data_IF_052317626501
#
_entry.id   IF_052317626501
#
_cell.length_a   1.000
_cell.length_b   1.000
_cell.length_c   1.000
_cell.angle_alpha   90.00
_cell.angle_beta   90.00
_cell.angle_gamma   90.00
#
_symmetry.space_group_name_H-M   'P 1'
#
loop_
_entity.id
_entity.type
_entity.pdbx_description
1 polymer ?
#
# COMPACT_ATOMS: atom_id res chain seq x y z
N UNK A 1 25.62 10.99 11.45
CA UNK A 1 24.93 9.82 12.49
C UNK A 1 25.19 9.08 10.98
N UNK A 2 24.65 7.58 11.82
CA UNK A 2 25.32 6.12 10.78
C UNK A 2 23.87 6.17 9.28
N UNK A 3 24.28 5.95 8.29
CA UNK A 3 23.32 5.76 7.14
C UNK A 3 22.23 5.06 8.02
N UNK A 4 21.22 4.40 7.06
CA UNK A 4 20.47 3.36 7.13
C UNK A 4 20.63 1.93 7.28
N UNK A 5 20.32 0.98 8.00
CA UNK A 5 20.82 -0.47 7.88
C UNK A 5 19.21 -0.94 6.96
N UNK A 6 20.11 -1.37 5.68
CA UNK A 6 19.23 -1.75 4.36
C UNK A 6 19.56 -3.12 4.44
N UNK A 7 20.25 -4.08 5.41
CA UNK A 7 20.77 -5.54 4.81
C UNK A 7 21.89 -5.59 3.88
N UNK A 8 21.93 -7.01 3.98
CA UNK A 8 23.36 -7.65 3.07
C UNK A 8 23.40 -7.43 1.59
N UNK A 9 22.01 -7.54 1.56
CA UNK A 9 21.97 -8.20 0.18
C UNK A 9 22.18 -6.69 -1.33
N UNK A 10 23.35 -7.59 -2.02
CA UNK A 10 24.03 -6.75 -2.98
C UNK A 10 23.82 -7.44 -4.40
N UNK A 11 24.04 -6.33 -5.35
CA UNK A 11 23.60 -6.68 -6.84
C UNK A 11 25.09 -6.55 -7.26
N UNK A 12 25.83 -7.08 -7.69
CA UNK A 12 27.55 -6.69 -8.80
C UNK A 12 27.12 -5.35 -9.87
N UNK A 13 27.57 -4.58 -10.22
CA UNK A 13 27.39 -4.07 -11.19
C UNK A 13 28.72 -3.36 -11.97
N UNK A 14 28.78 -3.00 -13.30
CA UNK A 14 29.65 -3.02 -13.67
C UNK A 14 30.24 -1.33 -13.59
N UNK A 15 31.32 -1.39 -12.37
CA UNK A 15 31.68 -0.18 -11.64
C UNK A 15 32.70 -0.68 -11.20
N UNK A 16 33.90 0.40 -11.27
CA UNK A 16 35.43 0.26 -10.91
C UNK A 16 35.25 1.26 -9.39
N UNK A 17 33.96 2.04 -9.06
CA UNK A 17 34.03 2.81 -8.00
C UNK A 17 33.53 1.84 -6.98
N UNK A 18 33.79 1.59 -5.87
CA UNK A 18 33.09 1.06 -4.68
C UNK A 18 32.54 2.19 -3.66
N UNK A 19 32.18 3.09 -4.12
CA UNK A 19 31.25 4.20 -3.50
C UNK A 19 29.94 3.93 -4.49
N UNK A 20 30.45 3.75 -5.48
CA UNK A 20 28.86 3.47 -6.76
C UNK A 20 28.74 2.42 -6.46
N UNK A 21 29.33 1.31 -6.25
CA UNK A 21 28.60 0.18 -5.54
C UNK A 21 27.78 0.30 -4.71
N UNK A 22 28.47 0.50 -3.81
CA UNK A 22 27.35 0.68 -2.24
C UNK A 22 26.04 1.24 -2.38
N UNK A 23 26.39 2.79 -3.07
CA UNK A 23 25.12 3.74 -3.13
C UNK A 23 24.06 2.87 -3.91
N UNK A 24 24.87 2.26 -5.29
CA UNK A 24 23.70 1.13 -6.29
C UNK A 24 23.06 0.02 -4.87
N UNK A 25 23.56 -0.75 -4.39
CA UNK A 25 22.99 -1.82 -3.77
C UNK A 25 21.67 -0.93 -2.36
N UNK A 26 22.14 0.18 -2.12
CA UNK A 26 21.17 1.01 -1.24
C UNK A 26 20.10 1.26 -2.15
N UNK A 27 20.20 1.72 -3.05
CA UNK A 27 19.26 2.26 -3.68
C UNK A 27 18.22 1.03 -4.47
N UNK A 28 18.86 -0.39 -4.54
CA UNK A 28 18.50 -1.14 -5.25
C UNK A 28 17.23 -1.70 -3.83
N UNK A 29 17.78 -1.54 -2.59
CA UNK A 29 17.61 -2.95 -1.22
C UNK A 29 16.05 -1.67 -1.40
N UNK A 30 16.21 0.11 -1.15
CA UNK A 30 15.10 0.87 -1.22
C UNK A 30 14.11 0.67 -1.91
N UNK A 31 14.64 0.16 -3.66
CA UNK A 31 13.59 -0.05 -4.36
C UNK A 31 12.79 -1.24 -4.33
N UNK A 32 13.32 -2.43 -3.40
CA UNK A 32 12.63 -3.46 -3.23
C UNK A 32 11.78 -2.70 -2.23
N UNK A 33 12.13 -2.15 -1.39
CA UNK A 33 10.96 -1.77 -0.14
C UNK A 33 10.30 -0.59 -0.71
N UNK A 34 9.84 -0.54 -2.13
CA UNK A 34 9.20 0.74 -2.82
C UNK A 34 9.61 2.17 -2.31
N UNK A 35 10.56 2.70 -1.69
CA UNK A 35 11.14 4.09 -0.97
C UNK A 35 11.63 4.47 -2.21
N UNK A 36 10.75 4.75 -3.90
CA UNK A 36 11.78 5.13 -5.25
C UNK A 36 12.42 6.60 -4.81
N UNK A 37 11.71 7.34 -3.81
CA UNK A 37 12.63 8.77 -3.66
C UNK A 37 13.68 8.40 -3.03
N UNK A 38 14.07 7.64 -2.23
CA UNK A 38 15.40 7.42 -1.49
C UNK A 38 15.93 6.56 -2.53
N UNK A 39 15.45 5.52 -3.34
CA UNK A 39 16.44 4.91 -4.31
C UNK A 39 17.22 5.85 -5.15
N UNK A 40 16.14 6.54 -5.70
CA UNK A 40 16.43 7.59 -6.80
C UNK A 40 17.36 8.51 -6.04
N UNK A 41 17.42 9.03 -4.84
CA UNK A 41 18.64 10.00 -3.79
C UNK A 41 19.98 9.03 -3.91
N UNK A 42 20.09 7.58 -4.04
CA UNK A 42 21.05 6.58 -3.76
C UNK A 42 21.61 6.31 -5.13
N UNK A 43 20.68 6.30 -6.06
CA UNK A 43 21.34 6.06 -7.45
C UNK A 43 22.10 7.26 -8.12
N UNK A 44 21.11 8.35 -7.37
CA UNK A 44 22.34 9.68 -7.84
C UNK A 44 23.52 9.70 -7.09
N UNK A 45 23.91 9.22 -5.59
CA UNK A 45 24.67 9.40 -5.71
C UNK A 45 25.49 8.32 -6.05
N UNK A 46 25.40 7.47 -6.58
CA UNK A 46 26.05 6.20 -7.34
C UNK A 46 26.55 6.56 -8.45
N UNK A 47 26.07 7.76 -8.87
CA UNK A 47 26.55 8.16 -10.58
C UNK A 47 27.67 9.65 -9.95
N UNK A 48 27.22 10.27 -8.54
CA UNK A 48 28.23 11.09 -8.62
C UNK A 48 29.88 10.51 -7.72
N UNK A 49 29.30 9.52 -7.56
CA UNK A 49 31.14 8.96 -7.30
C UNK A 49 31.55 7.72 -8.64
N UNK A 50 30.69 7.63 -9.65
CA UNK A 50 30.95 7.43 -10.79
C UNK A 50 30.37 7.63 -12.31
N UNK A 51 30.49 8.54 -12.75
CA UNK A 51 29.22 9.09 -13.49
C UNK A 51 29.25 8.46 -14.91
N UNK A 52 30.00 7.02 -15.26
CA UNK A 52 29.77 6.19 -16.09
C UNK A 52 29.10 5.03 -15.63
N UNK A 53 28.68 5.16 -14.49
CA UNK A 53 28.02 3.73 -14.18
C UNK A 53 26.52 3.46 -14.76
N UNK A 54 26.46 2.95 -15.64
CA UNK A 54 24.88 3.11 -16.39
C UNK A 54 23.91 2.17 -15.64
N UNK A 55 24.38 1.02 -14.57
CA UNK A 55 23.35 0.49 -14.16
C UNK A 55 22.61 1.91 -13.04
N UNK A 56 23.12 2.99 -12.35
CA UNK A 56 23.23 3.80 -11.52
C UNK A 56 21.60 5.11 -12.18
N UNK A 57 21.84 4.78 -13.60
CA UNK A 57 20.87 5.69 -14.72
C UNK A 57 19.77 4.78 -14.64
N UNK A 58 19.92 3.25 -14.69
CA UNK A 58 18.80 2.23 -15.14
C UNK A 58 18.17 2.34 -14.16
N UNK A 59 18.81 2.35 -12.80
CA UNK A 59 18.17 2.65 -11.10
C UNK A 59 17.25 4.03 -11.42
N UNK A 60 18.04 4.99 -11.52
CA UNK A 60 17.41 5.82 -11.72
C UNK A 60 15.59 6.08 -12.29
N UNK A 61 16.11 5.05 -13.80
CA UNK A 61 14.98 5.24 -14.79
C UNK A 61 13.99 4.83 -14.34
N UNK A 62 14.06 3.14 -13.82
CA UNK A 62 13.55 1.91 -13.24
C UNK A 62 12.97 3.08 -12.18
N UNK A 63 13.14 3.09 -11.48
CA UNK A 63 12.72 4.19 -9.70
C UNK A 63 11.62 5.17 -9.97
N UNK A 64 11.99 6.22 -10.98
CA UNK A 64 10.97 6.80 -11.28
C UNK A 64 9.59 6.46 -12.05
N UNK A 65 9.55 5.47 -12.10
CA UNK A 65 8.41 4.49 -13.04
C UNK A 65 6.84 4.29 -11.93
N UNK A 66 6.15 3.27 -12.90
CA UNK A 66 5.30 3.47 -11.89
C UNK A 66 5.59 1.51 -10.95
N UNK A 67 4.91 1.36 -10.45
CA UNK A 67 5.20 0.47 -9.57
C UNK A 67 3.83 -0.59 -9.35
N UNK A 68 3.59 -1.34 -8.42
CA UNK A 68 2.29 -2.13 -7.97
C UNK A 68 1.27 -1.41 -7.49
N UNK A 69 2.11 -0.47 -6.31
CA UNK A 69 1.77 0.40 -5.44
C UNK A 69 0.87 1.59 -6.06
N UNK A 70 1.77 2.19 -6.77
CA UNK A 70 1.58 3.12 -7.66
C UNK A 70 1.45 3.29 -9.56
N UNK A 71 0.37 2.81 -9.69
CA UNK A 71 0.31 2.78 -11.41
C UNK A 71 0.44 3.97 -11.80
N UNK A 72 0.77 4.24 -13.50
CA UNK A 72 0.26 5.63 -13.94
C UNK A 72 -1.19 6.13 -13.67
N UNK A 73 -1.74 5.41 -13.44
CA UNK A 73 -3.87 6.07 -13.44
C UNK A 73 -3.88 6.76 -12.95
N UNK A 74 -2.99 6.43 -11.18
CA UNK A 74 -2.96 7.50 -10.25
C UNK A 74 -2.18 8.69 -9.45
N UNK A 75 -1.19 8.69 -10.79
CA UNK A 75 -0.33 9.76 -11.03
C UNK A 75 -1.80 10.98 -11.25
N UNK A 76 -1.01 12.50 -10.80
CA UNK A 76 -2.01 13.39 -11.01
C UNK A 76 -0.51 14.23 -12.66
N UNK A 77 -1.28 14.59 -13.44
CA UNK A 77 -0.82 15.07 -14.45
C UNK A 77 0.67 15.76 -14.52
N UNK A 78 0.94 16.49 -13.46
CA UNK A 78 2.23 17.15 -13.47
C UNK A 78 3.47 16.60 -12.66
N UNK A 79 2.77 15.73 -11.76
CA UNK A 79 3.76 14.15 -10.88
C UNK A 79 4.04 13.17 -12.07
N UNK A 80 2.67 12.89 -12.82
CA UNK A 80 3.04 11.81 -14.01
C UNK A 80 4.39 12.29 -14.90
N UNK A 81 3.74 13.88 -15.44
CA UNK A 81 4.95 14.60 -16.54
C UNK A 81 6.44 14.29 -16.00
N UNK A 82 6.50 14.81 -15.09
CA UNK A 82 8.01 15.08 -14.44
C UNK A 82 8.50 12.99 -14.22
N UNK A 83 8.07 12.41 -13.78
CA UNK A 83 8.24 11.32 -13.53
C UNK A 83 8.80 10.55 -14.44
N UNK A 84 8.19 10.58 -15.61
CA UNK A 84 7.78 9.84 -16.81
C UNK A 84 9.37 10.47 -17.73
N UNK A 85 10.01 11.89 -17.81
CA UNK A 85 10.96 12.40 -18.12
C UNK A 85 11.90 12.31 -17.61
N UNK A 86 11.86 12.32 -16.42
CA UNK A 86 13.12 11.43 -15.18
C UNK A 86 13.27 10.04 -16.15
N UNK A 87 12.62 9.68 -16.02
CA UNK A 87 12.77 7.82 -16.47
C UNK A 87 13.45 7.63 -17.65
N UNK A 88 12.67 8.76 -18.79
CA UNK A 88 13.38 8.73 -20.07
C UNK A 88 14.50 9.23 -20.27
N UNK A 89 14.98 10.09 -19.44
CA UNK A 89 16.28 10.80 -19.90
C UNK A 89 17.27 10.12 -19.35
N UNK A 90 16.97 9.83 -18.06
CA UNK A 90 17.94 8.41 -17.51
C UNK A 90 17.71 7.17 -17.94
N UNK A 91 16.79 7.09 -19.16
CA UNK A 91 16.86 5.32 -20.06
C UNK A 91 18.10 6.06 -20.92
N UNK A 92 17.82 7.11 -21.74
CA UNK A 92 18.69 7.47 -23.11
C UNK A 92 20.17 7.69 -22.38
N UNK A 93 20.56 7.49 -21.35
CA UNK A 93 21.94 7.77 -20.70
C UNK A 93 22.31 6.44 -20.34
N UNK A 94 21.51 5.87 -20.13
CA UNK A 94 22.06 4.26 -19.55
C UNK A 94 22.24 3.28 -20.87
N UNK A 95 21.65 4.26 -21.81
CA UNK A 95 21.87 3.25 -22.97
C UNK A 95 22.62 3.19 -23.66
N UNK A 96 23.17 4.94 -23.74
CA UNK A 96 25.03 5.64 -24.15
C UNK A 96 25.82 4.81 -23.52
N UNK A 97 25.79 4.76 -22.10
CA UNK A 97 27.03 4.07 -21.34
C UNK A 97 26.75 2.46 -21.40
N UNK A 98 25.77 1.83 -21.67
CA UNK A 98 25.67 0.28 -21.55
C UNK A 98 26.34 -0.63 -22.81
N UNK A 99 27.32 0.07 -23.42
CA UNK A 99 28.24 -0.51 -24.34
C UNK A 99 29.58 -1.39 -23.75
N UNK A 100 29.58 -0.65 -22.33
CA UNK A 100 30.79 -1.28 -21.37
C UNK A 100 30.33 -2.12 -20.28
N UNK A 101 29.13 -2.37 -20.34
CA UNK A 101 28.44 -2.78 -19.10
C UNK A 101 28.09 -4.81 -19.24
N UNK A 102 27.73 -5.33 -18.45
CA UNK A 102 28.10 -6.84 -18.73
C UNK A 102 26.60 -7.45 -19.74
N UNK A 103 26.37 -8.62 -20.01
CA UNK A 103 25.10 -8.48 -21.25
C UNK A 103 23.87 -8.63 -20.56
N UNK A 104 24.07 -9.21 -19.09
CA UNK A 104 22.94 -8.83 -18.18
C UNK A 104 22.37 -7.60 -18.19
N UNK A 105 23.31 -6.36 -17.66
CA UNK A 105 23.07 -5.18 -17.57
C UNK A 105 22.43 -4.66 -18.87
N UNK A 106 23.39 -4.78 -19.68
CA UNK A 106 22.78 -4.79 -21.28
C UNK A 106 21.17 -4.98 -21.45
N UNK A 107 21.30 -5.99 -21.21
CA UNK A 107 19.49 -6.44 -21.56
C UNK A 107 18.58 -5.70 -20.55
N UNK A 108 18.69 -5.66 -19.09
CA UNK A 108 18.28 -4.55 -18.32
C UNK A 108 17.78 -3.10 -18.87
N UNK A 109 19.37 -2.86 -19.57
CA UNK A 109 19.05 -1.26 -19.89
C UNK A 109 17.95 -1.10 -21.26
N UNK A 110 18.25 -1.99 -21.91
CA UNK A 110 17.43 -2.52 -22.88
C UNK A 110 16.45 -2.19 -23.34
N UNK A 111 15.77 -3.18 -22.19
CA UNK A 111 14.23 -3.43 -21.63
C UNK A 111 13.76 -1.94 -21.46
N UNK A 112 14.56 -1.19 -20.88
CA UNK A 112 14.13 0.10 -20.56
C UNK A 112 12.81 1.06 -21.49
N UNK A 113 13.40 0.97 -23.10
CA UNK A 113 13.26 1.53 -24.33
C UNK A 113 11.77 0.73 -24.54
N UNK A 114 11.02 -0.07 -23.59
CA UNK A 114 9.79 -0.92 -23.71
C UNK A 114 8.62 0.17 -22.96
N UNK A 115 9.68 0.10 -21.43
CA UNK A 115 8.72 0.91 -20.65
C UNK A 115 9.00 2.20 -20.67
N UNK A 116 9.83 3.17 -21.55
CA UNK A 116 9.65 4.78 -21.36
C UNK A 116 10.29 4.66 -22.83
N UNK A 117 9.07 3.97 -24.06
CA UNK A 117 9.59 4.75 -25.46
C UNK A 117 9.63 5.96 -25.96
N UNK A 118 9.08 7.09 -25.08
CA UNK A 118 8.76 8.52 -24.69
C UNK A 118 8.83 9.40 -24.04
N UNK A 119 9.25 10.43 -24.18
CA UNK A 119 9.53 11.79 -22.99
C UNK A 119 8.25 12.30 -22.73
N UNK A 120 7.16 12.14 -23.11
CA UNK A 120 5.82 12.61 -23.45
C UNK A 120 4.39 11.39 -22.65
N UNK A 121 3.86 12.20 -21.79
CA UNK A 121 2.35 11.07 -21.50
C UNK A 121 1.74 10.51 -22.68
N UNK A 122 1.02 9.77 -22.93
CA UNK A 122 0.41 8.67 -23.83
C UNK A 122 -0.62 8.30 -22.99
N UNK A 123 -2.07 8.02 -23.68
CA UNK A 123 -3.26 7.60 -23.63
C UNK A 123 -3.02 5.97 -23.48
N UNK A 124 -2.17 5.16 -24.07
CA UNK A 124 -1.65 3.77 -23.95
C UNK A 124 -0.40 3.34 -23.27
N UNK A 125 -0.02 3.96 -21.96
CA UNK A 125 1.12 4.05 -21.04
C UNK A 125 0.77 2.25 -20.85
N UNK A 126 -0.67 1.94 -20.27
CA UNK A 126 -0.66 0.63 -20.04
C UNK A 126 0.05 -0.62 -20.86
N UNK A 127 -0.12 0.14 -22.44
CA UNK A 127 0.09 -0.82 -23.35
C UNK A 127 1.93 -1.18 -23.39
N UNK A 128 2.44 0.12 -22.83
CA UNK A 128 3.86 -0.09 -22.46
C UNK A 128 4.10 -1.05 -21.40
N UNK A 129 3.71 -0.85 -20.42
CA UNK A 129 3.94 -2.29 -18.85
C UNK A 129 3.59 -3.20 -19.78
N UNK A 130 2.69 -4.10 -20.67
CA UNK A 130 3.05 -4.87 -21.35
C UNK A 130 3.89 -5.03 -22.36
N UNK A 131 4.16 -4.27 -23.12
CA UNK A 131 5.22 -4.36 -24.18
C UNK A 131 6.88 -4.95 -22.88
N UNK A 132 6.95 -3.89 -22.22
CA UNK A 132 7.70 -4.17 -20.91
C UNK A 132 8.30 -5.58 -19.88
N UNK A 133 6.83 -6.18 -20.07
CA UNK A 133 6.97 -7.63 -19.44
C UNK A 133 7.59 -8.13 -20.75
N UNK A 134 6.57 -8.12 -21.99
CA UNK A 134 7.30 -9.04 -22.77
C UNK A 134 8.75 -9.00 -23.35
N UNK A 135 9.40 -8.18 -23.22
CA UNK A 135 10.81 -7.88 -23.26
C UNK A 135 11.28 -8.33 -21.96
N UNK A 136 10.98 -8.20 -20.99
CA UNK A 136 11.70 -8.83 -19.30
C UNK A 136 12.03 -10.33 -19.61
N UNK A 137 10.60 -10.97 -20.10
CA UNK A 137 10.49 -12.40 -20.39
C UNK A 137 11.86 -13.12 -21.04
N UNK A 138 12.14 -12.23 -22.64
CA UNK A 138 13.18 -12.38 -23.61
C UNK A 138 14.08 -12.39 -22.49
N UNK A 139 14.24 -11.34 -21.83
CA UNK A 139 15.85 -11.13 -21.49
C UNK A 139 16.19 -12.18 -19.90
N UNK A 140 14.88 -12.77 -19.15
CA UNK A 140 14.54 -13.59 -18.08
C UNK A 140 15.48 -15.05 -18.61
N UNK A 141 14.77 -15.03 -19.94
CA UNK A 141 15.03 -16.80 -20.65
C UNK A 141 16.40 -16.77 -20.90
N UNK A 142 17.15 -15.86 -21.22
CA UNK A 142 18.45 -15.36 -22.12
C UNK A 142 19.40 -15.59 -20.44
N UNK A 143 18.73 -14.96 -19.36
CA UNK A 143 19.44 -15.12 -17.87
C UNK A 143 19.17 -15.29 -17.09
N UNK A 144 18.34 -16.65 -17.39
CA UNK A 144 17.34 -17.82 -16.43
C UNK A 144 18.22 -18.09 -14.83
N UNK A 145 19.56 -17.57 -14.72
CA UNK A 145 20.30 -17.68 -14.13
C UNK A 145 20.19 -16.91 -12.54
N UNK A 146 19.60 -15.32 -13.10
CA UNK A 146 19.64 -14.27 -11.96
C UNK A 146 18.74 -14.32 -11.43
N UNK A 147 18.88 -13.82 -10.61
CA UNK A 147 17.79 -13.37 -9.31
C UNK A 147 17.05 -12.14 -9.45
N UNK A 148 18.18 -10.97 -9.47
CA UNK A 148 18.31 -9.90 -10.03
C UNK A 148 16.78 -10.11 -11.14
N UNK A 149 17.07 -10.48 -12.03
CA UNK A 149 16.68 -10.52 -13.58
C UNK A 149 15.29 -11.19 -13.43
N UNK A 150 14.99 -12.12 -12.20
CA UNK A 150 13.80 -12.31 -12.08
C UNK A 150 12.89 -11.43 -11.27
N UNK A 151 13.70 -10.75 -10.53
CA UNK A 151 12.17 -9.81 -9.44
C UNK A 151 11.73 -8.77 -10.50
N UNK A 152 12.62 -8.22 -11.81
CA UNK A 152 12.13 -7.10 -12.69
C UNK A 152 11.29 -7.65 -13.35
N UNK A 153 11.69 -9.11 -13.98
CA UNK A 153 10.34 -9.40 -14.75
C UNK A 153 8.99 -10.26 -13.70
N UNK A 154 9.28 -10.44 -12.82
CA UNK A 154 7.90 -10.66 -12.29
C UNK A 154 7.53 -9.06 -11.76
N UNK A 155 8.07 -8.35 -11.05
CA UNK A 155 7.62 -6.92 -11.18
C UNK A 155 6.66 -6.55 -12.24
N UNK A 156 7.26 -6.59 -13.47
CA UNK A 156 6.47 -6.22 -14.86
C UNK A 156 5.15 -6.90 -15.08
N UNK A 157 5.46 -8.17 -14.73
CA UNK A 157 3.82 -9.31 -14.78
C UNK A 157 3.05 -8.34 -14.02
N UNK A 158 3.27 -8.55 -12.34
CA UNK A 158 2.33 -7.66 -11.54
C UNK A 158 1.94 -6.37 -12.36
N UNK A 159 2.87 -5.23 -12.57
CA UNK A 159 2.17 -4.05 -12.69
C UNK A 159 1.71 -4.32 -14.12
N UNK A 160 1.37 -5.06 -14.97
CA UNK A 160 0.17 -5.08 -16.24
C UNK A 160 -0.83 -5.25 -15.34
N UNK A 161 -1.48 -5.90 -14.44
CA UNK A 161 -2.82 -5.97 -13.79
C UNK A 161 -2.34 -5.34 -12.27
N UNK A 162 -1.86 -4.46 -11.83
CA UNK A 162 -1.86 -4.04 -10.20
C UNK A 162 -3.34 -3.90 -9.24
N UNK A 163 -3.47 -4.41 -8.20
CA UNK A 163 -4.32 -5.15 -7.74
C UNK A 163 -4.86 -5.90 -8.22
N UNK A 164 -5.20 -6.66 -9.25
CA UNK A 164 -6.31 -7.27 -9.71
C UNK A 164 -5.25 -8.81 -10.35
N UNK A 165 -4.45 -9.39 -9.41
CA UNK A 165 -3.99 -10.62 -9.68
C UNK A 165 -5.05 -11.91 -9.43
N UNK A 166 -5.77 -11.76 -8.64
CA UNK A 166 -7.00 -13.05 -8.65
C UNK A 166 -8.85 -12.73 -8.30
N UNK A 167 -9.25 -12.64 -8.70
CA UNK A 167 -10.63 -12.62 -8.84
C UNK A 167 -11.61 -13.13 -7.49
N UNK A 168 -10.82 -12.37 -6.21
CA UNK A 168 -11.46 -12.41 -5.22
C UNK A 168 -13.18 -13.36 -4.94
N UNK A 169 -14.15 -13.19 -5.81
CA UNK A 169 -15.09 -13.56 -5.79
C UNK A 169 -15.18 -15.28 -5.95
N UNK A 170 -14.30 -15.46 -6.50
CA UNK A 170 -14.33 -16.85 -7.32
C UNK A 170 -12.42 -17.52 -6.79
N UNK A 171 -11.86 -16.94 -6.33
CA UNK A 171 -10.75 -17.61 -6.18
C UNK A 171 -10.02 -17.70 -7.12
N UNK A 172 -10.40 -17.54 -8.17
CA UNK A 172 -9.66 -17.67 -9.50
C UNK A 172 -8.71 -16.63 -9.86
N UNK A 173 -7.20 -17.41 -11.12
CA UNK A 173 -6.91 -15.90 -11.67
C UNK A 173 -7.19 -14.71 -12.20
N UNK A 174 -7.32 -13.79 -12.29
CA UNK A 174 -8.10 -12.60 -12.73
C UNK A 174 -7.67 -12.97 -14.08
N UNK A 175 -8.74 -12.12 -15.26
CA UNK A 175 -8.67 -12.31 -16.34
C UNK A 175 -7.92 -11.33 -17.29
N UNK A 176 -6.61 -11.74 -18.17
CA UNK A 176 -5.65 -10.64 -18.33
C UNK A 176 -4.36 -10.67 -16.83
N UNK A 177 -4.43 -10.79 -16.02
CA UNK A 177 -3.35 -11.29 -15.08
C UNK A 177 -2.17 -12.45 -15.51
N UNK A 178 -1.24 -11.81 -15.26
CA UNK A 178 0.18 -13.26 -15.77
C UNK A 178 0.40 -14.03 -14.09
N UNK A 179 -0.78 -14.14 -13.29
CA UNK A 179 -0.88 -14.53 -12.15
C UNK A 179 0.03 -15.82 -11.97
N UNK A 180 -0.44 -17.06 -12.90
CA UNK A 180 -0.12 -18.29 -12.82
C UNK A 180 1.46 -18.53 -13.28
N UNK A 181 1.91 -17.48 -14.13
CA UNK A 181 3.04 -17.25 -14.97
C UNK A 181 4.46 -16.75 -13.97
N UNK A 182 3.74 -15.65 -13.25
CA UNK A 182 4.51 -15.16 -12.18
C UNK A 182 4.55 -16.35 -10.76
N UNK A 183 3.55 -16.68 -10.77
CA UNK A 183 3.60 -17.98 -9.00
C UNK A 183 4.97 -18.91 -9.72
N UNK A 184 4.39 -19.62 -10.93
CA UNK A 184 5.10 -20.55 -11.38
C UNK A 184 6.73 -20.43 -11.69
N UNK A 185 7.48 -18.77 -11.79
CA UNK A 185 8.83 -18.49 -11.42
C UNK A 185 9.34 -18.50 -10.21
N UNK A 186 8.36 -17.37 -9.43
CA UNK A 186 8.55 -17.25 -8.06
C UNK A 186 9.05 -18.70 -7.31
N UNK A 187 7.87 -19.74 -6.96
CA UNK A 187 7.78 -20.51 -6.59
C UNK A 187 8.92 -22.04 -7.23
N UNK A 188 9.11 -21.74 -8.41
CA UNK A 188 10.73 -22.36 -9.04
C UNK A 188 11.80 -22.03 -8.61
N UNK A 189 11.54 -20.76 -8.45
CA UNK A 189 13.05 -20.12 -7.89
C UNK A 189 13.18 -20.68 -6.42
N UNK A 190 12.54 -20.62 -5.23
CA UNK A 190 12.49 -20.80 -4.14
C UNK A 190 12.91 -22.36 -4.15
N UNK A 191 12.05 -23.13 -4.61
CA UNK A 191 12.37 -24.35 -4.68
C UNK A 191 13.90 -24.78 -5.17
N UNK A 192 14.61 -24.22 -6.29
CA UNK A 192 15.85 -24.82 -6.74
C UNK A 192 17.05 -23.40 -6.77
N UNK A 193 16.51 -22.72 -6.86
CA UNK A 193 17.71 -21.44 -7.14
C UNK A 193 18.46 -21.30 -5.48
N UNK A 194 19.63 -21.29 -4.70
CA UNK A 194 20.38 -20.94 -3.66
C UNK A 194 20.12 -19.45 -4.06
N UNK A 195 20.29 -18.85 -2.71
CA UNK A 195 19.67 -17.44 -2.34
C UNK A 195 18.24 -16.77 -2.77
N UNK A 196 17.13 -17.45 -3.18
CA UNK A 196 16.09 -16.99 -3.67
C UNK A 196 15.18 -16.74 -2.22
N UNK A 197 15.60 -17.03 -1.55
CA UNK A 197 14.82 -17.44 -0.17
C UNK A 197 15.67 -16.20 0.68
N UNK A 198 16.41 -15.77 0.06
CA UNK A 198 17.27 -14.32 0.69
C UNK A 198 17.16 -13.26 0.11
N UNK A 199 16.48 -13.15 -1.35
CA UNK A 199 16.53 -11.77 -1.95
C UNK A 199 15.28 -11.46 -1.91
N UNK A 200 15.50 -9.94 -1.10
CA UNK A 200 14.23 -9.19 -0.91
C UNK A 200 13.01 -8.63 -1.67
N UNK A 201 13.57 -8.80 -3.27
CA UNK A 201 12.28 -8.37 -4.07
C UNK A 201 11.55 -9.63 -4.17
N UNK A 202 12.39 -10.90 -4.60
CA UNK A 202 11.54 -12.01 -4.73
C UNK A 202 10.20 -12.49 -3.48
N UNK A 203 11.03 -12.04 -2.55
CA UNK A 203 10.18 -12.68 -1.26
C UNK A 203 8.78 -11.21 -1.28
N UNK A 204 9.05 -9.74 -1.66
CA UNK A 204 8.58 -9.11 -1.61
C UNK A 204 6.69 -9.38 -2.24
N UNK A 205 7.29 -9.63 -3.38
CA UNK A 205 6.53 -9.83 -4.96
C UNK A 205 5.72 -11.22 -4.71
N UNK A 206 6.03 -12.18 -4.21
CA UNK A 206 5.62 -13.04 -3.87
C UNK A 206 4.18 -12.60 -2.58
N UNK A 207 4.46 -12.09 -1.91
CA UNK A 207 3.57 -11.91 -1.22
C UNK A 207 2.32 -10.51 -1.84
N UNK A 208 3.01 -9.96 -2.46
CA UNK A 208 1.84 -8.96 -3.39
C UNK A 208 1.11 -10.10 -3.79
N UNK A 209 1.70 -11.01 -4.74
CA UNK A 209 1.17 -11.92 -5.68
C UNK A 209 -0.47 -12.76 -4.75
N UNK A 210 0.47 -13.61 -3.67
CA UNK A 210 -0.35 -14.30 -2.64
C UNK A 210 -1.22 -13.62 -2.00
N UNK A 211 -1.12 -12.61 -1.36
CA UNK A 211 -2.20 -11.90 -0.84
C UNK A 211 -3.72 -11.60 -1.07
N UNK A 212 -3.71 -11.44 -2.51
CA UNK A 212 -4.94 -11.46 -2.71
C UNK A 212 -5.57 -12.62 -3.11
N UNK A 213 -4.18 -14.15 -2.95
CA UNK A 213 -5.10 -15.80 -3.39
C UNK A 213 -5.84 -16.34 -2.93
N UNK A 214 -6.65 -17.00 -3.11
CA UNK A 214 -7.55 -18.27 -2.05
C UNK A 214 -6.25 -19.01 -0.69
N UNK A 215 -5.30 -18.51 -1.28
CA UNK A 215 -4.67 -19.69 -0.93
C UNK A 215 -2.91 -18.94 -0.28
N UNK A 216 -3.64 -17.69 0.86
CA UNK A 216 -2.61 -16.99 1.27
C UNK A 216 -1.41 -17.68 2.04
N UNK A 217 -2.01 -18.85 2.34
CA UNK A 217 -0.53 -19.50 3.64
C UNK A 217 0.76 -20.41 2.97
N UNK A 218 0.50 -20.40 1.35
CA UNK A 218 1.48 -20.54 1.03
C UNK A 218 2.62 -19.24 0.82
N UNK A 219 2.11 -18.48 1.24
CA UNK A 219 3.31 -17.33 1.37
C UNK A 219 4.29 -17.10 2.62
N UNK A 220 3.79 -18.13 3.83
CA UNK A 220 4.49 -17.89 5.23
C UNK A 220 5.24 -18.45 5.32
N UNK A 221 6.20 -19.19 4.23
CA UNK A 221 7.69 -19.25 4.75
C UNK A 221 8.81 -18.28 4.23
N UNK A 222 7.98 -17.29 2.82
CA UNK A 222 8.28 -16.34 2.32
C UNK A 222 8.46 -15.17 2.66
N UNK A 223 7.21 -15.16 3.77
CA UNK A 223 6.86 -14.00 4.78
C UNK A 223 7.71 -13.93 5.92
N UNK A 224 8.16 -15.03 6.26
CA UNK A 224 8.79 -15.45 8.02
C UNK A 224 10.32 -14.99 6.82
N UNK A 225 10.51 -15.24 5.81
CA UNK A 225 12.21 -14.85 5.43
C UNK A 225 12.22 -13.47 5.29
N UNK A 226 11.18 -12.78 4.61
CA UNK A 226 11.72 -11.18 4.87
C UNK A 226 11.65 -10.20 5.73
N UNK A 227 11.23 -10.49 6.90
CA UNK A 227 10.83 -9.56 8.18
C UNK A 227 12.11 -8.98 8.65
N UNK A 228 13.62 -9.68 8.57
CA UNK A 228 14.34 -9.32 9.27
C UNK A 228 15.53 -8.57 8.32
N UNK A 229 15.14 -8.57 6.72
CA UNK A 229 16.48 -9.05 5.52
C UNK A 229 16.99 -7.37 5.02
N UNK A 230 15.76 -6.43 5.73
CA UNK A 230 16.09 -5.01 5.50
C UNK A 230 15.36 -4.23 6.81
N UNK A 231 16.41 -4.16 7.59
CA UNK A 231 16.27 -4.10 8.92
C UNK A 231 15.15 -2.32 9.08
N UNK A 232 15.51 -1.25 8.11
CA UNK A 232 15.19 0.46 8.27
C UNK A 232 14.33 0.45 6.86
N UNK A 233 13.88 -0.79 5.96
CA UNK A 233 13.07 -0.40 5.61
C UNK A 233 11.71 -0.78 5.51
N UNK A 234 11.06 -0.03 6.59
CA UNK A 234 9.53 -0.53 7.39
C UNK A 234 8.55 -1.29 6.63
N UNK A 235 8.67 -0.97 5.00
CA UNK A 235 7.59 -1.39 4.23
C UNK A 235 7.93 -2.62 4.04
N UNK A 236 8.99 -3.70 3.81
CA UNK A 236 9.59 -5.15 3.68
C UNK A 236 9.67 -5.63 4.78
N UNK A 237 9.29 -5.29 5.87
CA UNK A 237 9.25 -5.72 7.66
C UNK A 237 7.67 -5.85 7.47
N UNK A 238 6.76 -4.86 6.96
CA UNK A 238 5.38 -4.80 7.30
C UNK A 238 4.67 -5.73 5.97
N UNK A 239 5.07 -6.17 4.70
CA UNK A 239 5.08 -6.90 3.94
C UNK A 239 4.58 -8.24 4.47
N UNK A 240 5.01 -8.80 5.12
CA UNK A 240 4.67 -10.06 5.98
C UNK A 240 3.67 -10.38 6.58
N UNK A 241 3.17 -9.07 6.96
CA UNK A 241 1.54 -8.87 7.78
C UNK A 241 0.50 -8.92 7.05
N UNK A 242 0.52 -8.84 5.70
CA UNK A 242 -0.84 -9.12 4.95
C UNK A 242 -0.61 -10.34 4.92
N UNK A 243 -0.12 -11.19 4.80
CA UNK A 243 -0.11 -12.84 5.01
C UNK A 243 -0.89 -13.22 6.24
N UNK A 244 -0.02 -12.70 7.31
CA UNK A 244 -0.91 -12.64 8.72
C UNK A 244 -2.35 -12.32 9.17
N UNK A 245 -2.35 -11.16 8.74
CA UNK A 245 -3.98 -10.84 8.58
C UNK A 245 -4.73 -11.64 8.19
N UNK A 246 -4.55 -12.00 6.67
CA UNK A 246 -5.49 -13.25 6.54
C UNK A 246 -5.55 -14.92 6.70
N UNK A 247 -4.27 -15.01 7.23
CA UNK A 247 -4.57 -16.49 7.96
C UNK A 247 -4.77 -15.95 9.16
N UNK A 248 -4.86 -15.33 9.60
CA UNK A 248 -5.69 -14.81 11.20
C UNK A 248 -5.06 -14.73 12.17
N UNK A 249 -3.14 -14.35 12.16
CA UNK A 249 -2.21 -14.41 12.88
C UNK A 249 -2.24 -12.85 13.40
N UNK A 250 -3.49 -12.31 14.14
CA UNK A 250 -3.48 -10.88 14.47
C UNK A 250 -1.90 -10.37 15.46
N UNK A 251 -1.61 -11.22 16.29
CA UNK A 251 -0.69 -11.06 16.87
C UNK A 251 0.66 -10.39 16.54
N UNK A 252 1.14 -11.52 15.60
CA UNK A 252 2.10 -11.00 14.33
C UNK A 252 1.91 -9.74 13.36
N UNK A 253 0.42 -9.75 12.89
CA UNK A 253 0.09 -8.47 12.20
C UNK A 253 0.72 -7.23 13.60
N UNK A 254 0.54 -7.18 14.27
CA UNK A 254 0.61 -5.93 15.74
C UNK A 254 2.06 -6.07 15.80
N UNK A 255 2.47 -6.78 16.24
CA UNK A 255 3.98 -7.00 16.37
C UNK A 255 5.08 -6.48 15.64
N UNK A 256 4.75 -6.98 13.96
CA UNK A 256 5.59 -6.72 13.07
C UNK A 256 5.55 -5.32 12.70
N UNK A 257 3.93 -4.70 12.61
CA UNK A 257 3.65 -3.43 11.87
C UNK A 257 3.97 -2.65 12.86
N UNK A 258 4.35 -2.54 14.38
CA UNK A 258 4.94 -1.92 15.38
C UNK A 258 6.41 -1.82 14.95
N UNK A 259 7.17 -3.13 14.52
CA UNK A 259 8.76 -2.92 14.05
C UNK A 259 8.45 -2.39 13.07
N UNK A 260 7.89 -2.25 11.62
CA UNK A 260 7.89 -1.16 10.77
C UNK A 260 7.32 0.02 11.25
N UNK A 261 6.80 0.35 11.71
CA UNK A 261 6.76 1.89 12.44
C UNK A 261 7.59 2.09 12.92
N UNK A 262 8.55 1.43 13.93
CA UNK A 262 10.02 1.60 14.42
C UNK A 262 11.22 1.89 13.68
N UNK A 263 10.73 1.38 12.23
CA UNK A 263 12.01 1.56 10.73
C UNK A 263 11.48 2.79 10.27
N UNK A 264 10.10 3.15 9.74
CA UNK A 264 9.95 4.20 9.40
C UNK A 264 10.07 5.54 10.00
N UNK A 265 10.14 5.45 11.43
CA UNK A 265 9.99 6.89 12.12
C UNK A 265 11.82 7.26 12.09
N UNK A 266 12.79 6.19 12.14
CA UNK A 266 13.70 6.86 11.32
C UNK A 266 13.74 7.39 10.48
N UNK A 267 13.43 6.99 9.40
CA UNK A 267 13.07 7.91 8.33
C UNK A 267 12.23 9.48 8.06
N UNK A 268 11.22 9.26 8.80
CA UNK A 268 10.73 10.37 9.01
C UNK A 268 11.45 11.43 9.98
N UNK A 269 11.87 11.34 10.85
CA UNK A 269 13.08 11.91 11.45
C UNK A 269 13.92 12.71 10.67
N UNK A 270 14.49 12.07 9.99
CA UNK A 270 15.70 12.88 9.02
C UNK A 270 14.96 13.23 8.17
N UNK A 271 14.25 12.57 7.03
CA UNK A 271 13.88 13.01 5.80
C UNK A 271 12.72 13.95 6.03
N UNK A 272 11.68 13.73 6.60
CA UNK A 272 10.30 14.59 7.23
C UNK A 272 8.87 13.78 6.72
N UNK A 273 8.05 14.63 6.60
CA UNK A 273 6.96 13.69 6.55
C UNK A 273 6.26 13.84 4.88
N UNK A 274 6.88 14.85 4.45
CA UNK A 274 6.55 15.05 2.80
C UNK A 274 6.67 14.23 1.83
N UNK A 275 6.60 12.89 2.15
CA UNK A 275 7.01 11.93 0.79
C UNK A 275 6.08 10.85 0.67
N UNK A 276 5.92 10.07 0.12
CA UNK A 276 4.81 8.83 0.21
C UNK A 276 5.35 7.88 0.93
N UNK A 277 6.43 7.96 1.84
CA UNK A 277 6.50 6.87 2.84
C UNK A 277 5.79 7.44 4.05
N UNK A 278 5.17 8.23 4.06
CA UNK A 278 4.21 8.92 5.07
C UNK A 278 3.14 7.88 4.81
N UNK A 279 2.29 7.46 3.42
CA UNK A 279 1.17 6.34 3.20
C UNK A 279 1.24 5.37 3.86
N UNK A 280 3.31 4.39 3.34
CA UNK A 280 3.50 3.45 4.38
C UNK A 280 3.06 3.52 5.59
N UNK A 281 3.86 4.44 6.66
CA UNK A 281 4.01 4.47 7.88
C UNK A 281 1.90 4.69 8.60
N UNK A 282 1.39 5.84 7.69
CA UNK A 282 -0.16 4.94 8.00
C UNK A 282 -0.25 3.61 7.77
N UNK A 283 -0.14 3.04 6.95
CA UNK A 283 -0.60 1.76 6.38
C UNK A 283 -0.34 1.02 7.59
N UNK A 284 0.82 0.75 7.83
CA UNK A 284 1.12 0.23 9.11
C UNK A 284 0.89 0.79 10.47
N UNK A 285 0.60 1.60 10.72
CA UNK A 285 -0.40 2.34 11.58
C UNK A 285 -1.87 1.39 11.49
N UNK A 286 -2.45 1.54 10.68
CA UNK A 286 -3.75 1.33 9.96
C UNK A 286 -3.64 -0.51 10.48
N UNK A 287 -2.52 -1.62 9.86
CA UNK A 287 -2.46 -2.80 10.34
C UNK A 287 -2.52 -3.27 12.10
N UNK A 288 -2.12 -1.83 12.92
CA UNK A 288 -2.29 -2.50 14.13
C UNK A 288 -3.32 -1.97 14.98
N UNK A 289 -3.77 -1.29 14.31
CA UNK A 289 -5.12 -0.87 14.92
C UNK A 289 -6.03 -1.88 14.28
N UNK A 290 -6.02 -2.39 12.79
CA UNK A 290 -6.83 -3.13 12.78
C UNK A 290 -6.42 -4.63 14.24
N UNK A 291 -5.78 -5.12 13.62
CA UNK A 291 -5.09 -6.54 14.27
C UNK A 291 -4.98 -6.25 15.94
N UNK A 292 -5.16 -5.19 16.43
CA UNK A 292 -5.45 -4.98 17.56
C UNK A 292 -6.85 -5.10 18.05
N UNK A 293 -7.77 -4.86 17.04
CA UNK A 293 -9.48 -4.58 17.22
C UNK A 293 -9.75 -5.83 17.18
N UNK A 294 -8.74 -7.17 16.43
CA UNK A 294 -8.94 -8.59 15.97
C UNK A 294 -8.92 -9.24 17.58
N UNK A 295 -7.58 -8.90 18.24
CA UNK A 295 -7.25 -9.35 19.50
C UNK A 295 -7.84 -9.01 20.61
N UNK A 296 -9.17 -8.26 20.54
CA UNK A 296 -9.40 -7.41 21.80
C UNK A 296 -8.40 -6.56 22.43
N UNK A 297 -7.21 -5.71 22.09
CA UNK A 297 -6.35 -4.76 22.27
C UNK A 297 -7.04 -3.48 22.40
N UNK A 298 -7.80 -2.71 23.58
CA UNK A 298 -8.46 -1.50 23.43
C UNK A 298 -7.07 -0.06 22.83
N UNK A 299 -6.09 -0.84 24.43
CA UNK A 299 -4.63 0.40 24.32
C UNK A 299 -4.11 0.47 23.03
N UNK A 300 -3.21 -0.49 22.66
CA UNK A 300 -2.84 -0.53 21.49
C UNK A 300 -3.19 -0.30 20.15
N UNK A 301 -5.17 -0.40 19.85
CA UNK A 301 -4.94 0.28 19.11
C UNK A 301 -5.19 1.99 18.93
N UNK A 302 -5.25 2.57 20.14
CA UNK A 302 -5.90 3.96 20.26
C UNK A 302 -4.44 4.52 20.74
N UNK A 303 -3.46 3.71 20.84
CA UNK A 303 -2.06 4.32 20.81
C UNK A 303 -1.52 4.51 19.59
N UNK A 304 -1.60 3.42 18.50
CA UNK A 304 -1.35 3.27 16.75
C UNK A 304 -2.21 4.83 16.06
N UNK A 305 -3.68 4.79 16.80
CA UNK A 305 -4.44 5.84 16.14
C UNK A 305 -3.66 7.48 16.38
N UNK A 306 -3.36 7.53 17.64
CA UNK A 306 -2.86 8.94 18.50
C UNK A 306 -0.89 9.32 17.65
N UNK A 307 -0.60 8.11 17.19
CA UNK A 307 1.47 8.26 16.86
C UNK A 307 1.08 8.17 15.38
N UNK A 308 -0.14 8.14 14.47
CA UNK A 308 -0.61 8.32 13.84
C UNK A 308 -0.97 9.94 13.32
N UNK A 309 -1.43 10.00 14.06
CA UNK A 309 -1.55 11.57 14.15
C UNK A 309 -0.88 12.82 14.08
N UNK A 310 0.18 12.01 15.37
CA UNK A 310 1.19 13.14 15.72
C UNK A 310 2.75 12.84 14.85
N UNK A 311 2.34 11.78 13.56
CA UNK A 311 3.71 11.75 12.36
C UNK A 311 2.78 12.25 11.16
N UNK A 312 1.31 12.93 11.19
CA UNK A 312 1.08 13.27 10.12
C UNK A 312 0.54 15.03 9.84
N UNK A 313 1.28 15.51 9.82
CA UNK A 313 1.13 17.29 10.30
C UNK A 313 -0.03 17.47 8.79
N UNK A 314 -0.52 18.53 10.11
CA UNK A 314 -1.94 19.00 8.61
C UNK A 314 -1.33 19.70 7.32
N UNK A 315 -0.11 20.20 7.81
CA UNK A 315 0.58 20.89 6.53
C UNK A 315 1.02 20.18 5.31
N UNK A 316 0.86 18.73 5.65
CA UNK A 316 1.36 17.74 5.01
C UNK A 316 -0.01 17.71 4.18
N UNK A 317 -0.96 17.05 4.48
CA UNK A 317 -2.22 17.06 3.85
C UNK A 317 -2.78 18.33 3.35
N UNK A 318 -2.71 19.47 3.58
CA UNK A 318 -2.74 20.84 2.94
C UNK A 318 -2.00 21.15 1.23
N UNK A 319 -1.05 19.56 1.22
CA UNK A 319 -0.27 19.73 -0.10
C UNK A 319 -1.42 19.65 -1.57
N UNK A 320 -1.30 20.40 -2.33
CA UNK A 320 -2.28 19.89 -3.61
C UNK A 320 -1.63 19.16 -4.65
N UNK A 321 -0.45 19.32 -4.86
CA UNK A 321 0.34 18.60 -5.79
C UNK A 321 1.56 18.11 -5.55
N UNK A 322 1.78 16.43 -5.32
CA UNK A 322 0.26 15.45 -5.37
C UNK A 322 -0.75 15.65 -4.46
N UNK A 323 -2.13 15.70 -4.45
CA UNK A 323 -3.20 15.75 -3.60
C UNK A 323 -3.31 15.25 -2.63
N UNK A 324 -2.07 15.76 -1.25
CA UNK A 324 -2.12 14.67 -0.05
C UNK A 324 -3.52 14.24 0.84
N UNK A 325 -4.50 15.63 0.53
CA UNK A 325 -5.20 14.77 1.20
C UNK A 325 -6.42 13.32 0.81
N UNK A 326 -6.64 13.90 0.04
CA UNK A 326 -7.14 12.72 -0.88
C UNK A 326 -6.74 11.33 -0.73
N UNK A 327 -5.35 11.09 -0.53
CA UNK A 327 -4.77 10.00 -0.22
C UNK A 327 -4.34 9.38 1.38
N UNK A 328 -4.71 10.66 2.33
CA UNK A 328 -3.79 10.25 3.55
C UNK A 328 -4.50 11.04 4.99
N UNK A 329 -5.81 11.72 4.46
CA UNK A 329 -6.63 12.53 5.32
C UNK A 329 -7.34 10.79 5.72
N UNK A 330 -7.96 10.21 5.25
CA UNK A 330 -8.53 9.00 5.59
C UNK A 330 -8.56 7.86 6.83
N UNK A 331 -7.22 7.85 7.00
CA UNK A 331 -6.47 7.43 7.81
C UNK A 331 -6.26 7.95 9.11
N UNK A 332 -6.71 9.03 9.38
CA UNK A 332 -6.98 9.99 10.49
C UNK A 332 -8.28 9.79 11.30
N UNK A 333 -9.13 9.37 10.88
CA UNK A 333 -10.69 8.38 11.08
C UNK A 333 -11.12 7.34 11.79
N UNK A 334 -9.61 6.97 11.92
CA UNK A 334 -9.64 5.45 12.85
C UNK A 334 -9.97 5.47 14.50
N UNK A 335 -10.25 6.50 15.10
CA UNK A 335 -10.38 6.33 16.41
C UNK A 335 -12.23 6.46 16.56
N UNK A 336 -12.62 7.30 15.47
CA UNK A 336 -14.30 6.64 16.00
C UNK A 336 -14.56 4.89 15.74
N UNK A 337 -14.21 4.17 14.83
CA UNK A 337 -13.97 2.63 14.64
C UNK A 337 -13.17 1.91 15.67
N UNK A 338 -12.58 2.72 16.45
CA UNK A 338 -12.15 1.72 17.71
C UNK A 338 -13.28 1.78 18.66
N UNK A 339 -13.80 3.22 18.77
CA UNK A 339 -14.61 3.30 20.19
C UNK A 339 -15.81 2.65 19.83
N UNK A 340 -16.47 2.19 18.44
CA UNK A 340 -17.28 1.85 18.18
C UNK A 340 -17.15 0.21 18.41
N UNK A 341 -15.91 -0.46 17.75
CA UNK A 341 -15.50 -1.39 18.06
C UNK A 341 -15.65 -2.24 19.52
N UNK A 342 -14.94 -1.10 20.06
CA UNK A 342 -15.02 -1.56 21.88
C UNK A 342 -16.50 -1.12 22.94
N UNK A 343 -16.91 -0.49 22.23
CA UNK A 343 -18.21 -0.68 22.88
C UNK A 343 -17.99 0.80 23.48
N UNK A 344 -17.38 2.00 23.44
CA UNK A 344 -17.26 2.92 24.32
C UNK A 344 -17.96 4.15 23.75
N UNK A 345 -19.40 3.62 24.09
CA UNK A 345 -20.53 4.39 23.24
C UNK A 345 -20.40 6.11 24.27
N UNK A 346 -20.32 6.44 25.23
CA UNK A 346 -20.30 7.22 26.68
C UNK A 346 -19.05 8.48 25.41
N UNK A 347 -18.13 7.59 25.21
CA UNK A 347 -16.83 8.00 24.58
C UNK A 347 -16.72 8.32 23.07
N UNK A 348 -17.78 7.73 22.44
CA UNK A 348 -18.11 8.03 21.08
C UNK A 348 -19.06 9.16 20.98
N UNK A 349 -19.97 9.32 21.53
CA UNK A 349 -20.89 10.25 21.36
C UNK A 349 -19.92 11.79 22.25
N UNK A 350 -18.77 11.66 22.44
CA UNK A 350 -18.04 12.75 23.29
C UNK A 350 -16.90 13.16 22.18
N UNK A 351 -16.83 12.92 21.04
CA UNK A 351 -15.98 13.01 20.04
C UNK A 351 -15.78 14.23 19.63
N UNK A 352 -14.90 14.82 19.45
CA UNK A 352 -14.89 16.61 18.60
C UNK A 352 -14.96 16.25 17.20
N UNK A 353 -15.55 17.67 17.04
CA UNK A 353 -15.58 17.49 15.67
C UNK A 353 -14.40 18.54 15.67
N UNK A 354 -13.47 18.01 14.18
CA UNK A 354 -12.29 18.79 13.55
C UNK A 354 -12.58 20.72 13.28
N UNK A 355 -11.70 21.20 13.73
CA UNK A 355 -11.77 22.51 13.41
C UNK A 355 -12.24 23.00 12.05
N UNK A 356 -11.26 22.25 10.94
CA UNK A 356 -11.34 22.37 9.67
C UNK A 356 -11.96 21.39 9.54
N UNK A 357 -13.30 20.96 8.82
CA UNK A 357 -14.25 19.88 8.21
C UNK A 357 -13.90 19.87 6.91
N UNK A 358 -13.61 20.86 6.15
CA UNK A 358 -13.32 20.81 4.90
C UNK A 358 -12.10 20.28 4.66
N UNK A 359 -11.22 19.79 5.45
CA UNK A 359 -10.15 19.14 5.20
C UNK A 359 -9.59 17.45 5.49
N UNK A 360 -10.48 17.64 6.74
CA UNK A 360 -11.13 16.49 7.62
C UNK A 360 -12.40 16.20 7.48
N UNK A 361 -12.73 15.77 5.71
CA UNK A 361 -14.17 15.56 5.98
C UNK A 361 -14.35 14.24 5.96
N UNK A 362 -13.98 13.04 5.89
CA UNK A 362 -13.68 11.63 6.15
C UNK A 362 -14.20 11.96 7.91
N UNK A 363 -13.16 12.17 8.71
CA UNK A 363 -13.31 12.42 10.00
C UNK A 363 -14.58 12.46 10.58
N UNK A 364 -14.90 14.02 10.22
CA UNK A 364 -15.79 14.54 10.31
C UNK A 364 -17.47 13.94 10.24
N UNK A 365 -17.56 13.28 8.75
CA UNK A 365 -18.71 11.98 8.85
C UNK A 365 -18.39 10.84 9.70
N UNK A 366 -17.26 10.31 9.96
CA UNK A 366 -16.97 9.36 11.07
C UNK A 366 -17.34 9.51 12.77
N UNK A 367 -17.15 10.71 12.48
CA UNK A 367 -17.43 11.17 14.04
C UNK A 367 -19.10 11.06 14.01
N UNK A 368 -19.90 11.76 13.63
CA UNK A 368 -21.27 11.85 13.46
C UNK A 368 -21.56 10.48 13.29
N UNK A 369 -21.46 9.67 12.46
CA UNK A 369 -21.58 8.12 12.71
C UNK A 369 -21.07 7.30 13.62
N UNK A 370 -19.99 7.59 14.66
CA UNK A 370 -19.74 6.82 15.41
C UNK A 370 -21.03 8.03 16.84
N UNK A 371 -20.74 8.90 17.23
CA UNK A 371 -22.27 9.39 17.99
C UNK A 371 -23.38 8.78 18.05
N UNK A 372 -24.08 9.02 16.50
CA UNK A 372 -25.17 8.58 16.48
C UNK A 372 -25.57 6.75 16.88
N UNK A 373 -24.30 5.92 16.35
CA UNK A 373 -24.24 4.70 17.15
C UNK A 373 -24.06 4.87 18.37
N UNK A 374 -23.53 5.45 19.11
CA UNK A 374 -23.36 5.79 21.06
C UNK A 374 -24.66 5.74 20.99
N UNK A 375 -25.43 6.76 20.59
CA UNK A 375 -26.89 6.82 21.02
C UNK A 375 -27.83 5.91 21.22
N UNK A 376 -27.68 5.50 19.51
CA UNK A 376 -28.77 4.34 19.92
C UNK A 376 -28.18 3.18 20.46
N UNK A 377 -26.92 2.83 20.87
CA UNK A 377 -26.38 1.65 21.45
C UNK A 377 -27.01 2.28 22.59
N UNK A 378 -27.17 3.35 23.42
CA UNK A 378 -27.79 3.61 25.02
C UNK A 378 -29.17 3.91 24.37
N UNK A 379 -29.73 3.27 23.74
CA UNK A 379 -31.49 3.62 23.41
C UNK A 379 -31.82 5.22 23.90
N UNK A 380 -31.24 6.12 23.23
CA UNK A 380 -31.44 7.50 22.78
C UNK A 380 -32.18 7.60 21.68
N UNK A 381 -33.11 6.93 20.84
CA UNK A 381 -32.86 6.65 19.44
C UNK A 381 -33.17 8.62 18.89
N UNK A 382 -33.84 9.59 19.73
CA UNK A 382 -33.99 10.55 19.14
C UNK A 382 -32.96 11.33 19.16
N UNK A 383 -31.65 11.52 20.09
CA UNK A 383 -30.09 12.50 19.38
C UNK A 383 -29.90 10.86 18.54
N UNK A 384 -30.15 9.68 18.41
CA UNK A 384 -29.28 9.08 17.51
C UNK A 384 -29.86 9.55 16.43
N UNK A 385 -31.10 10.14 15.59
CA UNK A 385 -31.49 10.42 14.66
C UNK A 385 -31.03 11.81 14.40
N UNK A 386 -30.60 12.82 14.96
CA UNK A 386 -30.30 13.97 14.75
C UNK A 386 -28.77 13.49 14.15
N UNK A 387 -27.46 12.83 15.12
CA UNK A 387 -26.41 12.57 14.84
C UNK A 387 -26.57 11.91 13.01
N UNK A 388 -27.37 11.17 12.94
CA UNK A 388 -27.73 10.47 11.43
C UNK A 388 -27.83 11.64 10.55
N UNK A 389 -28.33 12.72 10.72
CA UNK A 389 -28.83 13.94 9.81
C UNK A 389 -27.94 14.70 9.77
N UNK A 390 -26.86 14.75 10.49
CA UNK A 390 -25.36 15.54 10.69
C UNK A 390 -24.86 14.76 9.61
N UNK A 391 -24.61 13.11 10.02
CA UNK A 391 -23.54 12.54 9.41
C UNK A 391 -23.95 11.83 7.71
N UNK A 392 -25.45 12.54 7.55
CA UNK A 392 -25.45 11.91 6.11
C UNK A 392 -25.28 13.60 5.44
N UNK A 393 -25.19 14.66 5.94
CA UNK A 393 -24.77 16.08 5.40
C UNK A 393 -23.29 16.06 5.04
N UNK A 394 -22.80 15.48 6.18
CA UNK A 394 -21.40 15.16 6.35
C UNK A 394 -20.90 14.13 5.22
N UNK A 395 -21.26 13.31 5.21
CA UNK A 395 -20.89 12.47 3.59
C UNK A 395 -20.78 12.85 2.96
N UNK A 396 -22.56 13.88 2.35
CA UNK A 396 -22.51 14.40 0.82
C UNK A 396 -20.70 15.77 0.67
N UNK A 397 -19.85 16.07 1.76
CA UNK A 397 -19.10 16.97 1.32
C UNK A 397 -17.90 16.06 1.74
N UNK A 398 -17.88 14.64 1.28
CA UNK A 398 -16.66 14.08 1.10
C UNK A 398 -16.56 13.75 -0.67
N UNK A 399 -15.29 14.29 -1.03
CA UNK A 399 -15.46 14.47 -2.56
C UNK A 399 -14.52 13.18 -2.88
N UNK A 400 -15.40 13.02 -4.04
CA UNK A 400 -15.34 11.86 -5.23
C UNK A 400 -13.81 11.23 -4.96
N UNK A 401 -12.55 12.46 -5.00
CA UNK A 401 -11.41 11.80 -4.86
C UNK A 401 -10.69 11.11 -3.82
N UNK A 402 -11.74 10.98 -2.62
CA UNK A 402 -11.28 10.60 -1.49
C UNK A 402 -10.86 9.02 -1.39
N UNK A 403 -9.69 8.83 -0.91
CA UNK A 403 -9.18 7.12 -0.69
C UNK A 403 -8.77 7.04 0.61
N UNK A 404 -9.50 5.72 0.91
CA UNK A 404 -8.46 4.90 1.79
C UNK A 404 -7.78 3.78 1.20
N UNK A 405 -6.66 3.89 1.09
CA UNK A 405 -5.91 2.85 0.21
C UNK A 405 -6.48 2.75 -1.63
N UNK A 406 -6.93 1.34 -1.87
CA UNK A 406 -7.87 1.19 -3.22
C UNK A 406 -8.96 1.31 -3.10
N UNK A 407 -9.90 1.90 -1.90
CA UNK A 407 -11.09 2.27 -2.22
C UNK A 407 -11.70 3.67 -1.89
N UNK A 408 -12.80 4.15 -2.37
CA UNK A 408 -13.30 5.55 -2.72
C UNK A 408 -14.17 5.41 -0.97
N UNK A 409 -13.64 6.78 -0.04
CA UNK A 409 -14.39 6.85 0.75
C UNK A 409 -15.94 7.29 0.73
N UNK A 410 -16.17 7.95 -0.29
CA UNK A 410 -17.80 7.49 -0.47
C UNK A 410 -18.75 6.36 -0.91
N UNK A 411 -17.82 5.37 -0.94
CA UNK A 411 -18.27 3.87 -0.61
C UNK A 411 -18.10 3.04 0.17
N UNK A 412 -17.25 3.64 0.89
CA UNK A 412 -17.32 3.05 2.38
C UNK A 412 -18.21 3.93 3.37
N UNK A 413 -18.96 5.44 3.15
CA UNK A 413 -19.32 6.23 3.96
C UNK A 413 -21.33 5.04 3.46
N UNK A 414 -21.26 4.84 2.40
CA UNK A 414 -22.59 3.90 1.78
C UNK A 414 -22.75 2.82 2.74
N UNK A 415 -21.55 2.16 3.04
CA UNK A 415 -22.08 1.07 4.02
C UNK A 415 -22.27 1.60 5.69
N UNK A 416 -21.17 2.79 5.96
CA UNK A 416 -21.94 3.17 7.54
C UNK A 416 -23.46 3.72 7.27
N UNK A 417 -23.59 4.16 6.33
CA UNK A 417 -25.33 4.79 5.83
C UNK A 417 -26.23 3.42 6.14
N UNK A 418 -25.85 2.47 5.99
CA UNK A 418 -26.68 1.34 5.76
C UNK A 418 -26.43 0.70 7.26
N UNK A 419 -25.41 0.29 7.87
CA UNK A 419 -25.47 0.29 9.09
C UNK A 419 -26.19 1.34 9.98
N UNK A 420 -26.18 2.39 10.22
CA UNK A 420 -26.60 3.00 10.71
C UNK A 420 -27.53 2.87 10.65
N UNK A 421 -28.43 3.30 9.70
CA UNK A 421 -30.32 3.09 9.57
C UNK A 421 -30.64 1.87 10.19
N UNK A 422 -29.88 0.22 10.17
CA UNK A 422 -29.87 -0.92 10.37
C UNK A 422 -30.18 -0.73 11.88
N UNK A 423 -28.96 0.15 12.50
CA UNK A 423 -29.16 -0.14 13.75
C UNK A 423 -29.82 0.98 14.46
N UNK A 424 -30.21 1.64 14.34
CA UNK A 424 -31.62 3.07 14.68
C UNK A 424 -32.55 2.11 14.31
N UNK A 425 -32.97 1.48 13.60
CA UNK A 425 -33.77 0.69 13.34
C UNK A 425 -34.50 -0.49 14.06
N UNK A 426 -33.17 -0.98 14.32
CA UNK A 426 -33.53 -2.14 15.34
C UNK A 426 -33.98 -1.62 16.59
N UNK A 427 -33.26 -0.41 17.13
CA UNK A 427 -33.58 0.11 18.13
C UNK A 427 -34.88 0.57 18.56
N UNK A 428 -35.78 1.09 17.47
CA UNK A 428 -37.08 1.55 16.78
C UNK A 428 -38.20 0.41 16.89
N UNK A 429 -37.63 -0.61 16.84
CA UNK A 429 -38.36 -2.62 16.95
C UNK A 429 -38.98 -2.69 15.86
N UNK A 430 -38.71 -1.75 14.52
CA UNK A 430 -38.92 -1.78 13.19
C UNK A 430 -37.91 -2.73 12.71
N UNK A 431 -37.71 -3.91 13.09
CA UNK A 431 -37.01 -5.47 12.81
C UNK A 431 -36.83 -5.52 11.11
N UNK A 432 -37.74 -5.67 10.62
CA UNK A 432 -37.74 -6.14 9.38
C UNK A 432 -36.75 -5.22 8.58
N UNK A 433 -36.57 -4.10 8.78
CA UNK A 433 -36.06 -2.82 8.10
C UNK A 433 -34.52 -2.88 8.92
N UNK A 434 -34.59 -2.73 9.83
CA UNK A 434 -33.22 -3.16 10.20
C UNK A 434 -32.52 -4.43 9.77
N UNK A 435 -32.69 -5.44 9.67
CA UNK A 435 -32.19 -6.64 8.79
C UNK A 435 -31.89 -6.24 7.36
N UNK A 436 -32.84 -6.01 6.71
CA UNK A 436 -32.94 -5.52 5.36
C UNK A 436 -31.83 -4.52 4.97
N UNK A 437 -31.29 -3.28 5.94
CA UNK A 437 -30.69 -2.65 5.75
C UNK A 437 -29.45 -3.29 6.28
N UNK A 438 -29.06 -4.35 7.42
CA UNK A 438 -27.90 -4.89 7.89
C UNK A 438 -27.05 -5.18 7.03
N UNK A 439 -28.54 -6.27 5.92
CA UNK A 439 -27.76 -6.98 4.45
C UNK A 439 -27.69 -6.35 3.69
N UNK A 440 -28.11 -5.11 3.21
CA UNK A 440 -27.46 -4.35 2.38
C UNK A 440 -25.98 -3.29 2.76
N UNK A 441 -26.37 -3.65 4.00
CA UNK A 441 -24.32 -3.08 4.41
C UNK A 441 -23.35 -4.33 3.91
N UNK A 442 -23.93 -5.49 4.14
CA UNK A 442 -22.65 -6.55 3.50
C UNK A 442 -23.01 -6.64 2.35
N UNK A 443 -24.07 -6.27 1.79
CA UNK A 443 -23.82 -5.95 0.49
C UNK A 443 -22.53 -5.24 -0.44
N UNK A 444 -22.90 -4.17 0.14
CA UNK A 444 -22.01 -2.67 -0.23
C UNK A 444 -20.58 -3.19 -0.03
N UNK A 445 -20.33 -3.88 1.04
CA UNK A 445 -18.74 -4.55 1.82
C UNK A 445 -18.26 -5.67 0.91
N UNK A 446 -18.75 -6.15 0.34
CA UNK A 446 -18.64 -7.19 -0.13
C UNK A 446 -18.12 -6.63 -1.75
N UNK A 447 -18.73 -6.08 -2.30
CA UNK A 447 -18.62 -5.29 -3.40
C UNK A 447 -17.28 -4.13 -3.60
N UNK A 448 -16.78 -4.16 -2.57
CA UNK A 448 -15.73 -3.39 -2.65
C UNK A 448 -14.37 -3.75 -3.33
N UNK A 449 -13.82 -2.88 -3.95
CA UNK A 449 -11.98 -3.22 -4.10
C UNK A 449 -11.44 -3.81 -2.98
N UNK A 450 -10.23 -5.09 -3.62
CA UNK A 450 -9.43 -5.55 -2.33
C UNK A 450 -8.66 -4.79 -1.66
N UNK A 451 -8.69 -4.86 -0.59
CA UNK A 451 -7.55 -4.09 0.71
C UNK A 451 -7.30 -4.54 1.83
N UNK A 452 -6.50 -3.84 2.33
CA UNK A 452 -5.71 -4.96 3.68
C UNK A 452 -5.05 -3.85 4.30
N UNK A 453 -5.62 -3.74 5.47
CA UNK A 453 -6.69 -4.13 5.80
C UNK A 453 -7.73 -4.00 5.38
N UNK A 454 -9.56 -4.53 5.38
CA UNK A 454 -10.25 -4.16 5.20
C UNK A 454 -10.90 -2.64 5.01
N UNK A 455 -11.10 -1.94 4.06
CA UNK A 455 -11.30 -0.55 3.85
C UNK A 455 -12.30 -0.19 4.63
N UNK A 456 -13.48 -1.00 4.85
CA UNK A 456 -14.09 -0.90 5.94
C UNK A 456 -14.16 -1.95 7.48
N UNK A 457 -13.72 -0.97 8.33
CA UNK A 457 -12.69 -1.54 9.67
C UNK A 457 -13.75 -2.34 10.42
N UNK A 458 -15.18 -2.37 10.90
CA UNK A 458 -16.14 -3.01 11.27
C UNK A 458 -16.71 -4.22 10.63
N UNK A 459 -16.44 -5.42 10.44
CA UNK A 459 -16.84 -6.43 9.60
C UNK A 459 -18.58 -6.04 9.54
N UNK A 460 -19.15 -5.83 8.71
CA UNK A 460 -20.94 -5.61 8.54
C UNK A 460 -21.63 -7.02 8.99
N UNK A 461 -21.39 -8.17 9.07
CA UNK A 461 -21.67 -9.37 9.65
C UNK A 461 -21.74 -9.50 11.34
N UNK A 462 -20.48 -8.94 11.67
CA UNK A 462 -20.75 -8.87 13.24
C UNK A 462 -21.87 -8.06 13.56
N UNK A 463 -22.35 -6.92 13.09
CA UNK A 463 -23.24 -6.17 13.18
C UNK A 463 -24.27 -6.84 13.16
N UNK A 464 -24.61 -7.45 12.21
CA UNK A 464 -26.00 -8.06 11.86
C UNK A 464 -26.09 -9.50 13.05
N UNK A 465 -24.78 -10.23 13.38
CA UNK A 465 -24.61 -11.15 13.81
C UNK A 465 -25.47 -11.04 15.24
N UNK A 466 -24.93 -9.76 15.80
CA UNK A 466 -25.03 -9.21 17.46
C UNK A 466 -26.88 -8.85 17.63
N UNK A 467 -27.49 -8.66 16.03
CA UNK A 467 -28.51 -8.24 16.39
C UNK A 467 -29.70 -9.41 16.31
N UNK A 468 -29.24 -10.38 15.47
CA UNK A 468 -30.72 -11.49 14.94
C UNK A 468 -30.37 -12.75 16.11
#
# INVERSE_FOLDING_TARGET
MHYYDLGTYECAISTQSDQAQLWFNRGLNWLFGYNHQEAIACFQRAIDADANCAMAYWGIAYAAGPNYNLPWALYDAASKSQALQMAFDATQTALELSAQTTPLEQALIAALKARYPKRIIDANMAEWDRNFAQVMRLAFNAHSHSLDMLSIYVEALLNCTPWKMWEISTGTPAAGAYTLDAMEQLERAFATKPGAMQHPGLLHLYIHLMEMSPFPERALKAAEALRNLVPDAGHLIHMPTHIDLLCGDYQNVVRWNSAAVAADLKYYEREGSYNIYTGYRQHNYHFIIYGAMFLGQYAPAMKASREMWDTTPEAMLRVQTPPMADYFESYLSMEPHILIRFGKWKDAINLTLPKDQTLYCSLTALVHYARALGHAALKDVASAKQEEQLFLKAAQRVPESRRLHNNKVIDLLAIAKSMLAGEISYREGRFENAFSCLRNAIILEDNLPYDEPWGWMQPTRHALGALL
#
